data_IF_424407176326
#
_entry.id   IF_424407176326
#
_cell.length_a   1.000
_cell.length_b   1.000
_cell.length_c   1.000
_cell.angle_alpha   90.00
_cell.angle_beta   90.00
_cell.angle_gamma   90.00
#
_symmetry.space_group_name_H-M   'P 1'
#
loop_
_entity.id
_entity.type
_entity.pdbx_description
1 polymer ?
#
# COMPACT_ATOMS: atom_id res chain seq x y z
N UNK A 1 12.47 -2.46 0.62
CA UNK A 1 13.12 -1.35 2.19
C UNK A 1 14.29 -0.76 2.11
N UNK A 2 14.87 0.31 1.72
CA UNK A 2 16.02 1.20 1.50
C UNK A 2 16.30 1.89 2.99
N UNK A 3 15.32 1.90 4.52
CA UNK A 3 15.99 2.33 5.43
C UNK A 3 16.04 1.23 6.70
N UNK A 4 17.19 1.23 7.36
CA UNK A 4 17.54 0.36 8.23
C UNK A 4 16.69 0.49 9.67
N UNK A 5 16.78 -0.47 10.77
CA UNK A 5 16.25 -0.61 11.94
C UNK A 5 17.67 0.37 12.49
N UNK A 6 18.77 0.41 12.10
CA UNK A 6 20.08 1.23 12.99
C UNK A 6 19.72 2.39 12.25
N UNK A 7 19.35 2.76 11.42
CA UNK A 7 19.40 4.40 11.42
C UNK A 7 17.88 5.30 12.25
N UNK A 8 17.06 4.24 12.48
CA UNK A 8 15.62 4.27 13.42
C UNK A 8 16.23 5.12 14.78
N UNK A 9 17.13 3.64 15.15
CA UNK A 9 17.84 3.42 16.76
C UNK A 9 18.54 4.88 16.56
N UNK A 10 19.58 5.63 15.56
CA UNK A 10 19.98 6.95 15.69
C UNK A 10 18.90 8.04 16.37
N UNK A 11 18.48 8.28 15.75
CA UNK A 11 17.27 9.19 15.22
C UNK A 11 16.29 9.31 16.31
N UNK A 12 16.19 8.27 17.23
CA UNK A 12 15.20 8.35 18.61
C UNK A 12 16.31 9.17 19.76
N UNK A 13 14.83 9.68 20.42
CA UNK A 13 15.45 10.30 21.49
C UNK A 13 16.04 9.60 22.19
N UNK A 14 17.43 9.46 23.43
CA UNK A 14 17.96 8.68 24.51
C UNK A 14 17.25 8.66 25.57
N UNK A 15 16.55 10.11 25.91
CA UNK A 15 15.51 9.59 27.10
C UNK A 15 14.02 8.88 26.78
N UNK A 16 13.89 8.46 25.77
CA UNK A 16 12.43 8.15 25.52
C UNK A 16 12.08 6.48 26.46
N UNK A 17 11.42 6.23 26.70
CA UNK A 17 11.13 5.40 27.57
C UNK A 17 10.93 4.02 26.89
N UNK A 18 10.95 2.87 27.62
CA UNK A 18 11.55 1.44 27.41
C UNK A 18 10.23 0.96 26.16
N UNK A 19 9.32 1.33 26.76
CA UNK A 19 7.69 1.21 25.85
C UNK A 19 7.97 1.16 24.22
N UNK A 20 8.08 2.55 24.41
CA UNK A 20 8.04 3.12 23.26
C UNK A 20 9.05 2.55 22.10
N UNK A 21 10.63 2.08 22.39
CA UNK A 21 12.03 2.05 21.79
C UNK A 21 11.22 0.99 21.02
N UNK A 22 10.80 -0.14 22.37
CA UNK A 22 10.15 -1.64 21.91
C UNK A 22 9.38 -1.31 20.73
N UNK A 23 8.23 -0.43 20.75
CA UNK A 23 7.40 -0.37 19.41
C UNK A 23 7.91 -0.05 18.20
N UNK A 24 8.93 1.00 18.24
CA UNK A 24 9.85 1.17 17.15
C UNK A 24 9.93 0.23 16.24
N UNK A 25 10.70 -1.25 16.82
CA UNK A 25 11.03 -2.20 16.54
C UNK A 25 10.07 -2.93 15.79
N UNK A 26 9.19 -3.22 16.57
CA UNK A 26 7.85 -3.84 15.68
C UNK A 26 7.25 -3.23 14.53
N UNK A 27 7.08 -1.77 15.12
CA UNK A 27 6.63 -0.80 13.52
C UNK A 27 7.25 -1.22 12.41
N UNK A 28 8.29 -1.03 12.64
CA UNK A 28 9.83 -1.04 11.65
C UNK A 28 9.24 -2.33 10.79
N UNK A 29 9.57 -3.85 11.55
CA UNK A 29 9.08 -4.94 11.27
C UNK A 29 7.75 -5.27 10.54
N UNK A 30 6.76 -4.55 11.34
CA UNK A 30 5.71 -4.55 10.72
C UNK A 30 5.20 -3.65 9.02
N UNK A 31 6.10 -2.39 9.20
CA UNK A 31 6.28 -2.14 7.65
C UNK A 31 7.03 -3.19 6.48
N UNK A 32 7.96 -3.73 7.18
CA UNK A 32 8.65 -4.56 6.13
C UNK A 32 8.04 -6.01 5.84
N UNK A 33 7.17 -6.55 6.69
CA UNK A 33 6.12 -7.49 6.27
C UNK A 33 5.14 -7.17 5.63
N UNK A 34 4.52 -5.80 5.31
CA UNK A 34 3.73 -5.10 4.80
C UNK A 34 3.94 -5.05 3.06
N UNK A 35 5.42 -4.27 2.99
CA UNK A 35 6.10 -4.72 1.73
C UNK A 35 6.37 -5.43 1.00
N UNK A 36 6.52 -6.83 1.95
CA UNK A 36 6.52 -8.30 1.13
C UNK A 36 5.18 -8.73 0.96
N UNK A 37 4.49 -8.44 1.99
CA UNK A 37 2.91 -8.55 1.25
C UNK A 37 2.14 -8.50 0.09
N UNK A 38 2.41 -6.91 -0.04
CA UNK A 38 2.20 -6.60 -1.74
C UNK A 38 3.32 -6.66 -2.36
N UNK A 39 4.55 -7.18 -2.57
CA UNK A 39 5.08 -7.73 -3.80
C UNK A 39 4.21 -9.62 -3.91
N UNK A 40 4.18 -9.67 -2.64
CA UNK A 40 3.15 -11.31 -2.95
C UNK A 40 2.33 -11.63 -3.25
N UNK A 41 1.22 -10.62 -3.32
CA UNK A 41 -0.62 -10.13 -4.03
C UNK A 41 -0.12 -9.80 -5.72
N UNK A 42 1.05 -9.41 -5.74
CA UNK A 42 1.29 -8.86 -6.91
C UNK A 42 1.78 -10.09 -7.57
N UNK A 43 2.52 -10.48 -7.57
CA UNK A 43 3.22 -11.71 -8.42
C UNK A 43 2.26 -12.76 -7.78
N UNK A 44 1.14 -12.94 -7.43
CA UNK A 44 0.60 -13.77 -7.36
C UNK A 44 -0.49 -13.79 -8.13
N UNK A 45 -1.19 -12.35 -8.44
CA UNK A 45 -1.99 -11.92 -8.98
C UNK A 45 -2.24 -11.65 -10.78
N UNK A 46 -0.32 -11.30 -11.10
CA UNK A 46 0.03 -11.76 -12.11
C UNK A 46 -0.06 -13.50 -12.47
N UNK A 47 0.22 -14.38 -11.76
CA UNK A 47 0.71 -15.56 -12.12
C UNK A 47 -0.91 -16.22 -12.29
N UNK A 48 -1.81 -15.87 -10.86
CA UNK A 48 -2.95 -16.59 -11.35
C UNK A 48 -3.78 -15.49 -12.73
N UNK A 49 -3.90 -14.54 -12.93
CA UNK A 49 -4.77 -13.82 -13.89
C UNK A 49 -4.08 -14.90 -15.54
N UNK A 50 -2.81 -14.78 -15.79
CA UNK A 50 -2.36 -15.62 -16.49
C UNK A 50 -2.53 -17.39 -16.83
N UNK A 51 -3.08 -17.80 -15.50
CA UNK A 51 -3.02 -19.33 -15.54
C UNK A 51 -5.12 -19.17 -15.94
N UNK A 52 -5.49 -17.95 -15.24
CA UNK A 52 -6.97 -17.79 -15.52
C UNK A 52 -6.91 -17.46 -17.43
N UNK A 53 -6.26 -17.23 -17.65
CA UNK A 53 -5.89 -17.16 -19.54
C UNK A 53 -5.66 -18.42 -20.33
N UNK A 54 -4.92 -18.87 -19.55
CA UNK A 54 -4.67 -20.47 -20.02
C UNK A 54 -5.78 -21.09 -19.90
N UNK A 55 -6.72 -21.54 -18.73
CA UNK A 55 -7.76 -22.01 -18.12
C UNK A 55 -9.21 -22.27 -19.29
N UNK A 56 -8.90 -20.63 -19.59
CA UNK A 56 -10.01 -20.38 -20.78
C UNK A 56 -9.52 -20.75 -21.92
N UNK A 57 -8.26 -20.74 -22.23
CA UNK A 57 -8.11 -21.44 -23.92
C UNK A 57 -7.93 -22.37 -23.84
N UNK A 58 -8.03 -23.45 -22.92
CA UNK A 58 -8.11 -25.03 -22.97
C UNK A 58 -5.88 -25.44 -23.11
N UNK A 59 -5.58 -24.29 -22.73
CA UNK A 59 -3.75 -25.14 -22.38
C UNK A 59 -3.24 -25.40 -21.30
N UNK A 60 -4.41 -25.30 -20.02
CA UNK A 60 -3.69 -26.06 -18.66
C UNK A 60 -3.46 -27.78 -19.20
N UNK A 61 -2.42 -28.43 -18.20
CA UNK A 61 -1.96 -29.50 -18.23
C UNK A 61 -3.54 -30.32 -17.37
N UNK A 62 -3.01 -31.73 -17.43
CA UNK A 62 -3.46 -33.04 -17.10
C UNK A 62 -3.85 -33.01 -15.32
N UNK A 63 -2.52 -32.06 -14.87
CA UNK A 63 -2.65 -32.40 -13.35
C UNK A 63 -2.65 -31.00 -12.31
N UNK A 64 -3.68 -29.58 -13.52
CA UNK A 64 -3.83 -28.11 -13.00
C UNK A 64 -5.50 -28.33 -12.67
N UNK A 65 -6.33 -27.48 -12.06
CA UNK A 65 -7.20 -27.66 -11.88
C UNK A 65 -7.84 -27.07 -13.23
N UNK A 66 -8.76 -27.43 -14.06
CA UNK A 66 -9.15 -27.00 -15.34
C UNK A 66 -10.10 -25.85 -15.39
N UNK A 67 -10.52 -25.70 -14.88
CA UNK A 67 -12.17 -24.44 -13.80
C UNK A 67 -11.42 -23.18 -14.08
N UNK A 68 -11.56 -22.53 -15.15
CA UNK A 68 -10.80 -20.85 -15.20
C UNK A 68 -11.46 -20.00 -13.82
N UNK A 69 -12.78 -20.40 -13.30
CA UNK A 69 -13.38 -19.36 -12.17
C UNK A 69 -12.41 -19.79 -11.03
N UNK A 70 -11.57 -20.83 -11.03
CA UNK A 70 -10.61 -20.84 -9.54
C UNK A 70 -9.65 -19.58 -9.62
N UNK A 71 -8.90 -19.67 -10.61
CA UNK A 71 -7.91 -18.59 -11.01
C UNK A 71 -8.86 -17.67 -11.13
N UNK A 72 -9.65 -17.16 -11.43
CA UNK A 72 -10.45 -15.99 -11.78
C UNK A 72 -10.56 -15.20 -10.39
N UNK A 73 -11.30 -16.29 -9.55
CA UNK A 73 -11.69 -15.71 -7.91
C UNK A 73 -10.12 -15.45 -7.36
N UNK A 74 -8.76 -16.39 -7.23
CA UNK A 74 -7.67 -15.79 -7.19
C UNK A 74 -6.62 -14.70 -7.18
N UNK A 75 -7.02 -14.46 -8.52
CA UNK A 75 -6.59 -12.97 -9.16
C UNK A 75 -7.13 -12.13 -8.53
N UNK A 76 -8.64 -12.03 -8.60
CA UNK A 76 -9.52 -11.11 -8.11
C UNK A 76 -9.60 -10.95 -6.88
N UNK A 77 -8.74 -11.66 -6.28
CA UNK A 77 -8.44 -11.75 -4.28
C UNK A 77 -7.43 -10.77 -4.29
N UNK A 78 -6.02 -11.57 -4.52
CA UNK A 78 -5.04 -10.87 -4.75
C UNK A 78 -5.00 -8.95 -5.25
N UNK A 79 -5.79 -9.10 -6.17
CA UNK A 79 -5.54 -7.40 -6.86
C UNK A 79 -6.29 -6.91 -5.36
N UNK A 80 -7.06 -7.46 -4.45
CA UNK A 80 -7.55 -6.47 -3.34
C UNK A 80 -6.69 -6.37 -2.26
N UNK A 81 -6.07 -7.33 -2.27
CA UNK A 81 -5.40 -7.53 -1.15
C UNK A 81 -3.89 -6.58 -1.42
N UNK A 82 -3.77 -7.49 -2.71
CA UNK A 82 -2.08 -6.05 -3.36
C UNK A 82 -2.71 -4.75 -2.21
N UNK A 83 -4.45 -3.84 -2.96
CA UNK A 83 -4.17 -2.48 -2.70
C UNK A 83 -4.49 -2.06 -1.25
N UNK A 84 -5.34 -3.46 -0.31
CA UNK A 84 -5.41 -3.10 1.01
C UNK A 84 -4.24 -3.37 1.61
N UNK A 85 -3.06 -3.81 1.07
CA UNK A 85 -2.01 -3.96 2.12
C UNK A 85 -1.12 -3.17 1.81
N UNK A 86 -0.91 -2.49 0.31
CA UNK A 86 -0.72 -1.37 0.10
C UNK A 86 -0.98 0.10 0.75
N UNK A 87 -1.76 0.11 0.65
CA UNK A 87 -2.90 1.27 2.03
C UNK A 87 -2.43 1.15 3.12
N UNK A 88 -2.24 -0.36 3.70
CA UNK A 88 -2.02 -0.35 4.99
C UNK A 88 -0.49 -0.20 5.58
N UNK A 89 0.15 0.04 4.68
CA UNK A 89 1.84 0.22 4.41
C UNK A 89 2.02 1.84 4.48
N UNK A 90 1.47 2.08 3.67
CA UNK A 90 1.34 4.05 4.05
C UNK A 90 0.41 4.58 5.20
N UNK A 91 -1.11 4.21 5.35
CA UNK A 91 -1.26 4.09 6.57
C UNK A 91 -0.86 4.07 7.77
N UNK A 92 0.29 3.38 7.84
CA UNK A 92 1.37 2.27 9.33
C UNK A 92 2.27 3.62 9.29
N UNK A 93 2.70 4.56 8.35
CA UNK A 93 3.73 5.43 8.67
C UNK A 93 3.44 6.89 9.59
N UNK A 94 2.54 7.52 9.63
CA UNK A 94 2.07 8.26 10.90
C UNK A 94 2.60 7.51 12.00
N UNK A 95 2.47 6.36 12.67
CA UNK A 95 2.64 5.48 13.63
C UNK A 95 4.02 5.78 14.02
N UNK A 96 4.87 5.35 13.11
CA UNK A 96 5.99 5.09 13.13
C UNK A 96 6.87 6.54 13.52
N UNK A 97 6.22 7.65 13.05
CA UNK A 97 6.76 9.12 12.89
C UNK A 97 6.21 9.45 14.24
N UNK A 98 5.47 9.02 14.69
CA UNK A 98 4.74 9.47 15.99
C UNK A 98 5.96 8.25 17.08
N UNK A 99 6.27 8.02 16.96
CA UNK A 99 7.45 6.79 17.84
C UNK A 99 8.83 7.62 17.56
N UNK A 100 9.02 7.74 16.73
CA UNK A 100 10.39 8.71 16.43
C UNK A 100 10.22 10.32 16.75
N UNK A 101 9.17 10.59 16.32
CA UNK A 101 9.35 12.63 16.71
C UNK A 101 8.09 13.17 17.86
N UNK A 102 7.64 12.04 18.54
CA UNK A 102 6.92 11.90 20.27
C UNK A 102 5.75 13.11 19.92
N UNK A 103 5.05 13.67 18.32
CA UNK A 103 3.99 14.30 18.05
C UNK A 103 2.65 14.00 19.65
N UNK A 104 2.72 13.15 19.67
CA UNK A 104 1.52 12.91 20.91
C UNK A 104 2.40 12.21 22.18
N UNK A 105 2.09 12.42 23.03
CA UNK A 105 2.48 11.71 24.49
C UNK A 105 2.07 10.26 24.45
N UNK A 106 0.74 9.59 24.16
CA UNK A 106 0.14 8.50 24.16
C UNK A 106 0.93 8.05 22.93
N UNK A 107 1.82 7.24 22.74
CA UNK A 107 2.27 6.77 21.67
C UNK A 107 0.94 5.63 20.82
N UNK A 108 -0.03 5.18 21.76
CA UNK A 108 -1.12 4.48 20.55
C UNK A 108 -2.39 4.62 21.10
N UNK A 109 -2.10 5.83 20.90
CA UNK A 109 -3.21 7.01 20.64
C UNK A 109 -3.97 6.82 19.18
N UNK A 110 -5.26 6.13 19.15
CA UNK A 110 -5.76 5.80 18.16
C UNK A 110 -6.43 7.16 16.66
N UNK A 111 -6.31 8.15 17.30
CA UNK A 111 -5.45 9.78 17.07
C UNK A 111 -4.79 9.87 15.87
N UNK A 112 -3.89 9.12 16.19
CA UNK A 112 -2.51 8.95 14.84
C UNK A 112 -2.67 8.64 13.76
N UNK A 113 -2.29 10.01 12.46
CA UNK A 113 -3.04 9.63 11.57
C UNK A 113 -1.92 10.74 10.73
N UNK A 114 -2.05 10.86 9.61
CA UNK A 114 -1.23 11.77 8.82
C UNK A 114 -1.59 13.41 8.83
N UNK A 115 -3.04 13.73 9.58
CA UNK A 115 -3.47 15.36 9.54
C UNK A 115 -3.19 15.87 11.17
N UNK A 116 -2.78 14.80 12.25
CA UNK A 116 -1.92 15.06 13.25
C UNK A 116 -0.79 15.17 13.04
N UNK A 117 0.05 14.60 12.43
CA UNK A 117 1.78 14.91 12.14
C UNK A 117 1.96 15.74 10.96
N UNK A 118 0.98 16.30 10.41
CA UNK A 118 1.53 17.58 9.41
C UNK A 118 0.59 19.09 9.85
N UNK A 119 0.23 18.52 11.27
CA UNK A 119 -0.35 20.23 12.35
C UNK A 119 0.37 20.10 13.42
N UNK A 120 1.19 19.18 13.57
CA UNK A 120 2.02 19.46 15.00
C UNK A 120 3.14 20.55 14.64
N UNK A 121 3.18 21.07 16.02
CA UNK A 121 4.07 22.10 16.09
C UNK A 121 5.57 21.85 16.27
N UNK A 122 5.82 20.98 15.21
CA UNK A 122 7.53 20.48 15.25
C UNK A 122 8.24 21.60 14.51
N UNK A 123 9.84 21.14 14.98
CA UNK A 123 11.22 22.24 14.61
C UNK A 123 11.01 22.31 13.10
N UNK A 124 11.90 23.28 12.76
CA UNK A 124 12.05 23.84 11.40
C UNK A 124 12.96 22.54 10.19
N UNK A 125 13.60 21.60 10.77
CA UNK A 125 14.46 20.47 10.50
C UNK A 125 13.40 19.24 9.98
N UNK A 126 11.95 19.30 10.37
CA UNK A 126 11.06 18.70 9.34
C UNK A 126 9.97 18.79 8.73
N UNK A 127 10.67 20.20 8.40
CA UNK A 127 9.36 20.85 7.03
C UNK A 127 9.23 20.42 5.84
N UNK A 128 10.72 19.85 5.59
CA UNK A 128 11.08 19.05 4.03
C UNK A 128 10.10 17.44 4.46
N UNK A 129 10.05 17.07 5.54
CA UNK A 129 8.75 15.45 5.47
C UNK A 129 7.31 15.95 5.67
N UNK A 130 6.99 17.51 6.39
CA UNK A 130 5.79 17.93 5.93
C UNK A 130 5.55 18.22 5.06
N UNK A 131 6.31 18.87 3.92
CA UNK A 131 5.92 19.04 2.80
C UNK A 131 5.85 17.82 1.66
N UNK A 132 6.66 17.36 2.07
CA UNK A 132 6.33 15.89 1.10
C UNK A 132 4.89 14.94 1.61
N UNK A 133 4.69 14.87 3.29
CA UNK A 133 4.22 14.34 3.17
C UNK A 133 2.34 15.11 2.50
N UNK A 134 2.54 16.01 2.22
CA UNK A 134 1.43 17.08 1.78
C UNK A 134 1.57 16.36 0.23
N UNK A 135 2.04 16.51 -0.11
CA UNK A 135 2.64 16.26 -1.82
C UNK A 135 2.14 15.08 -1.98
N UNK A 136 2.28 13.76 -1.06
CA UNK A 136 1.96 12.67 -1.39
C UNK A 136 0.46 12.41 -1.50
N UNK A 137 -0.34 13.03 -0.28
CA UNK A 137 -1.94 12.95 -0.13
C UNK A 137 -2.25 13.87 -0.75
N UNK A 138 -1.51 14.91 -1.56
CA UNK A 138 -2.41 15.26 -2.68
C UNK A 138 -2.06 15.08 -4.11
N UNK A 139 -1.78 13.97 -3.99
CA UNK A 139 -1.51 13.32 -5.42
C UNK A 139 -2.33 12.32 -5.98
N UNK A 140 -2.94 12.29 -7.13
CA UNK A 140 -3.53 11.20 -7.65
C UNK A 140 -3.67 10.00 -7.68
N UNK A 141 -2.68 9.24 -7.59
CA UNK A 141 -2.06 7.56 -7.53
C UNK A 141 -2.87 7.57 -5.62
N UNK A 142 -2.16 8.32 -4.56
CA UNK A 142 -2.67 8.34 -3.46
C UNK A 142 -4.22 8.73 -3.06
N UNK A 143 -4.89 9.23 -3.46
CA UNK A 143 -6.05 9.82 -3.87
C UNK A 143 -6.89 8.15 -4.68
N UNK A 144 -6.57 7.50 -5.45
CA UNK A 144 -6.88 6.45 -6.36
C UNK A 144 -6.62 4.90 -5.46
N UNK A 145 -6.15 4.87 -4.61
CA UNK A 145 -5.37 3.75 -3.80
C UNK A 145 -6.44 3.88 -2.49
N UNK A 146 -6.27 5.54 -1.76
CA UNK A 146 -7.41 5.58 -0.94
C UNK A 146 -8.89 4.88 -1.17
N UNK A 147 -9.13 5.38 -3.01
CA UNK A 147 -10.56 5.15 -3.20
C UNK A 147 -10.48 3.77 -3.22
N UNK A 148 -9.98 3.24 -3.78
CA UNK A 148 -9.77 1.58 -4.42
C UNK A 148 -10.19 1.31 -2.86
N UNK A 149 -8.93 0.79 -1.55
CA UNK A 149 -9.09 0.41 -0.38
C UNK A 149 -10.67 0.61 0.17
N UNK A 150 -11.25 2.24 0.14
CA UNK A 150 -12.14 2.08 0.79
C UNK A 150 -13.78 1.48 0.19
N UNK A 151 -13.63 1.34 -0.95
CA UNK A 151 -14.59 0.91 -1.80
C UNK A 151 -14.60 -0.41 -1.31
N UNK A 152 -13.57 -1.06 -1.56
CA UNK A 152 -13.13 -2.85 -1.96
C UNK A 152 -13.60 -3.16 -0.03
N UNK A 153 -13.37 -2.33 0.91
CA UNK A 153 -13.69 -2.94 2.07
C UNK A 153 -14.93 -2.06 2.70
N UNK A 154 -15.86 -1.31 2.62
CA UNK A 154 -16.71 -1.22 3.26
C UNK A 154 -17.86 -0.96 2.60
N UNK A 155 -17.99 -0.88 1.23
CA UNK A 155 -19.20 -0.44 0.24
C UNK A 155 -19.42 -1.23 -1.03
N UNK A 156 -18.87 -2.25 -1.78
CA UNK A 156 -19.27 -3.14 -2.59
C UNK A 156 -18.17 -3.66 -3.05
N UNK A 157 -18.67 -5.00 -3.49
CA UNK A 157 -16.72 -5.26 -3.89
C UNK A 157 -16.77 -5.27 -5.34
N UNK A 158 -15.95 -4.31 -6.26
CA UNK A 158 -15.58 -3.82 -6.84
C UNK A 158 -15.48 -4.86 -8.25
N UNK A 159 -16.32 -4.85 -9.36
CA UNK A 159 -15.77 -5.70 -10.18
C UNK A 159 -14.73 -5.68 -11.28
N UNK A 160 -14.26 -6.91 -11.70
CA UNK A 160 -13.26 -6.88 -12.68
C UNK A 160 -13.71 -7.38 -13.94
N UNK A 161 -13.10 -6.70 -15.15
CA UNK A 161 -13.48 -7.54 -16.21
C UNK A 161 -12.00 -7.88 -16.26
N UNK A 162 -11.86 -9.82 -16.50
CA UNK A 162 -10.85 -9.82 -16.67
C UNK A 162 -9.89 -9.85 -17.98
N UNK A 163 -10.49 -9.25 -18.64
CA UNK A 163 -9.73 -9.13 -20.43
C UNK A 163 -9.97 -9.50 -21.10
N UNK A 164 -10.15 -11.27 -20.83
CA UNK A 164 -10.12 -12.29 -21.24
C UNK A 164 -10.44 -12.06 -22.97
N UNK A 165 -11.76 -10.97 -23.47
CA UNK A 165 -12.47 -10.92 -24.95
C UNK A 165 -11.67 -10.04 -25.38
N UNK A 166 -10.34 -8.81 -24.64
CA UNK A 166 -10.06 -7.81 -24.94
C UNK A 166 -8.92 -8.20 -25.69
N UNK A 167 -8.45 -7.25 -26.56
CA UNK A 167 -7.10 -7.22 -27.76
C UNK A 167 -5.68 -7.68 -26.74
N UNK A 168 -5.72 -6.26 -26.20
CA UNK A 168 -4.23 -7.12 -24.55
C UNK A 168 -4.46 -7.67 -23.56
N UNK A 169 -5.84 -8.42 -23.01
CA UNK A 169 -6.08 -9.55 -22.55
C UNK A 169 -6.11 -8.84 -20.98
N UNK A 170 -5.52 -7.48 -21.08
CA UNK A 170 -5.18 -6.89 -19.68
C UNK A 170 -6.71 -6.52 -18.98
N UNK A 171 -6.44 -7.33 -17.46
CA UNK A 171 -7.47 -7.28 -17.04
C UNK A 171 -7.95 -5.84 -15.84
N UNK A 172 -8.90 -5.17 -15.85
CA UNK A 172 -9.30 -3.74 -15.53
C UNK A 172 -10.69 -4.03 -14.45
N UNK A 173 -10.33 -2.53 -14.08
CA UNK A 173 -11.90 -2.47 -12.74
C UNK A 173 -12.90 -1.82 -13.61
N UNK A 174 -13.93 -2.05 -13.03
CA UNK A 174 -14.99 -1.17 -13.60
C UNK A 174 -15.35 0.07 -13.63
N UNK A 175 -15.23 0.99 -14.17
CA UNK A 175 -15.08 2.06 -14.24
C UNK A 175 -16.77 2.70 -13.39
N UNK A 176 -18.07 2.08 -13.68
CA UNK A 176 -19.30 2.55 -13.11
C UNK A 176 -19.35 2.31 -11.56
N UNK A 177 -18.31 0.95 -10.90
CA UNK A 177 -18.00 0.41 -9.94
C UNK A 177 -17.18 1.65 -8.98
N UNK A 178 -17.38 2.77 -9.65
CA UNK A 178 -16.05 3.82 -8.71
C UNK A 178 -16.92 5.46 -9.09
N UNK A 179 -16.69 6.22 -7.57
CA UNK A 179 -17.76 7.56 -7.52
C UNK A 179 -16.87 8.77 -7.97
N UNK A 180 -15.34 8.46 -8.53
CA UNK A 180 -14.85 9.37 -9.12
C UNK A 180 -13.81 8.38 -10.54
N UNK A 181 -12.95 9.15 -11.36
CA UNK A 181 -12.52 8.96 -12.48
C UNK A 181 -10.68 9.13 -12.36
N UNK A 182 -10.47 7.67 -12.41
CA UNK A 182 -9.28 7.35 -12.25
C UNK A 182 -8.76 7.79 -13.58
N UNK A 183 -6.85 7.61 -13.59
CA UNK A 183 -6.25 8.13 -14.82
C UNK A 183 -5.99 6.90 -15.53
N UNK A 184 -6.32 5.95 -14.92
CA UNK A 184 -6.25 4.12 -15.83
C UNK A 184 -7.21 3.20 -14.79
N UNK A 185 -7.87 2.58 -15.54
CA UNK A 185 -8.75 1.60 -15.02
C UNK A 185 -7.96 -0.23 -15.05
N UNK A 186 -7.06 0.33 -15.89
CA UNK A 186 -5.83 -0.87 -16.03
C UNK A 186 -5.53 -1.84 -14.92
N UNK A 187 -5.45 -2.88 -14.08
CA UNK A 187 -5.33 -3.61 -12.77
C UNK A 187 -3.56 -3.14 -12.92
N UNK A 188 -2.98 -3.73 -14.29
CA UNK A 188 -1.63 -3.85 -14.00
C UNK A 188 -0.81 -2.48 -13.87
N UNK A 189 -1.15 -1.33 -14.35
CA UNK A 189 -1.03 -0.06 -14.35
C UNK A 189 -1.27 0.38 -13.47
N UNK A 190 -2.37 0.55 -12.48
CA UNK A 190 -2.12 0.88 -10.98
C UNK A 190 -1.32 0.21 -10.54
N UNK A 191 -1.08 -1.25 -10.07
CA UNK A 191 -0.79 -1.86 -9.37
C UNK A 191 1.28 -1.22 -9.22
N UNK A 192 1.15 -1.55 -10.51
CA UNK A 192 2.99 -0.88 -10.86
C UNK A 192 3.24 0.75 -10.62
N UNK A 193 2.18 1.69 -11.27
CA UNK A 193 2.51 3.22 -10.66
C UNK A 193 2.16 3.58 -9.27
N UNK A 194 1.36 2.75 -8.55
CA UNK A 194 1.51 2.47 -6.86
C UNK A 194 2.69 2.41 -6.62
N UNK A 195 2.82 0.97 -6.84
CA UNK A 195 5.01 0.61 -6.03
C UNK A 195 5.87 1.69 -6.35
N UNK A 196 5.70 1.80 -8.03
CA UNK A 196 6.71 2.37 -8.43
C UNK A 196 6.80 3.93 -7.89
N UNK A 197 5.88 4.76 -7.76
CA UNK A 197 5.41 5.79 -7.42
C UNK A 197 5.55 6.36 -5.96
N UNK A 198 4.59 5.42 -5.21
CA UNK A 198 4.43 5.66 -4.19
C UNK A 198 5.49 5.07 -3.22
N UNK A 199 5.52 4.09 -3.51
CA UNK A 199 6.64 3.26 -2.52
C UNK A 199 8.11 4.11 -1.90
N UNK A 200 8.71 4.54 -2.96
CA UNK A 200 9.86 5.04 -2.77
C UNK A 200 9.40 6.75 -2.03
N UNK A 201 8.26 7.38 -2.28
CA UNK A 201 8.10 8.34 -1.63
C UNK A 201 7.35 8.59 -0.31
N UNK A 202 7.33 7.24 0.23
CA UNK A 202 6.91 6.97 1.22
C UNK A 202 8.17 6.47 2.34
N UNK A 203 9.13 6.17 1.66
CA UNK A 203 10.50 5.73 2.21
C UNK A 203 11.10 7.03 2.35
N UNK A 204 11.45 7.60 0.84
CA UNK A 204 11.80 9.37 0.82
C UNK A 204 10.79 10.38 2.02
N UNK A 205 9.78 10.29 2.72
CA UNK A 205 9.31 10.82 3.65
C UNK A 205 9.49 10.24 4.70
N UNK A 206 9.80 9.22 5.01
CA UNK A 206 10.26 8.04 6.46
C UNK A 206 11.92 9.44 6.82
N UNK A 207 13.08 9.66 5.59
CA UNK A 207 14.16 9.36 5.91
C UNK A 207 14.07 10.99 5.82
N UNK A 208 13.34 11.76 5.51
CA UNK A 208 12.85 13.16 6.32
C UNK A 208 13.13 13.55 7.60
N UNK A 209 12.38 12.41 8.77
CA UNK A 209 12.48 12.70 9.82
C UNK A 209 13.58 11.96 10.78
N UNK A 210 14.49 11.53 10.35
CA UNK A 210 15.18 10.76 10.60
C UNK A 210 16.47 12.29 10.81
N UNK A 211 17.13 12.02 11.97
CA UNK A 211 18.00 12.82 12.38
C UNK A 211 19.64 11.72 12.34
#
# INVERSE_FOLDING_TARGET
>A
MVVTIEDLRRSINPYLDTKRKSRLEVAFRSLGYQDEYCRYHYEEFHKQHQLFLDAMGGELGNEEITNPQYFRLAFEANCFAFFRSFHALIESVPYLLNLLIEVKNDSESRSINWHLITNASLPAEYSDGIDKIKALRASNSYKELEHISNVSKHRRIVRIDSGVFSIGKNPSFCADDFDSQFKSYEINELMETMYDEMHPQVISIIKSFLR
#
